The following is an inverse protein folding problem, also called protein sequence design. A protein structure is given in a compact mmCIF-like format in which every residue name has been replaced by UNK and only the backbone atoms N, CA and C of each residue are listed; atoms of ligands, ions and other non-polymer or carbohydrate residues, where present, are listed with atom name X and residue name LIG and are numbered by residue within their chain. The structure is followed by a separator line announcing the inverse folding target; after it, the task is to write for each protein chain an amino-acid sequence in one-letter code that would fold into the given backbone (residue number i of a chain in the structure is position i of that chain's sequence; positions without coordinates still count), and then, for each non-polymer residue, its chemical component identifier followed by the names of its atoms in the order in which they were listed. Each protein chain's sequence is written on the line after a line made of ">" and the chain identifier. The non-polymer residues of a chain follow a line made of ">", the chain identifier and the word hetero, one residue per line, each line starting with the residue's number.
data_IF_427437009810
#
_entry.id   IF_427437009810
#
_cell.length_a   1.000
_cell.length_b   1.000
_cell.length_c   1.000
_cell.angle_alpha   90.00
_cell.angle_beta   90.00
_cell.angle_gamma   90.00
#
_symmetry.space_group_name_H-M   'P 1'
#
loop_
_entity.id
_entity.type
_entity.pdbx_description
1 polymer ?
#
# COMPACT_ATOMS: atom_id res chain seq x y z
N UNK A 1 -32.17 7.14 18.34
CA UNK A 1 -31.43 7.81 17.56
C UNK A 1 -31.99 7.40 16.14
N UNK A 2 -32.27 8.29 15.00
CA UNK A 2 -33.14 7.94 13.79
C UNK A 2 -31.16 7.40 13.18
N UNK A 3 -32.39 6.13 12.43
CA UNK A 3 -30.65 5.40 11.48
C UNK A 3 -30.59 6.21 10.19
N UNK A 4 -30.22 7.18 10.11
CA UNK A 4 -30.04 8.12 8.96
C UNK A 4 -29.10 6.90 8.41
N UNK A 5 -28.95 6.99 6.74
CA UNK A 5 -28.40 5.92 5.92
C UNK A 5 -26.79 7.44 6.34
N UNK A 6 -25.80 6.25 6.44
CA UNK A 6 -24.63 6.96 6.50
C UNK A 6 -23.52 6.90 5.18
N UNK A 7 -23.89 5.99 4.09
CA UNK A 7 -22.85 5.22 3.65
C UNK A 7 -21.94 4.52 3.97
N UNK A 8 -21.06 3.74 2.83
CA UNK A 8 -20.60 2.24 3.81
C UNK A 8 -19.26 2.75 4.31
N UNK A 9 -18.70 3.52 4.53
CA UNK A 9 -17.85 3.88 4.93
C UNK A 9 -17.81 4.32 6.69
N UNK A 10 -18.72 5.18 6.89
CA UNK A 10 -19.49 5.63 8.14
C UNK A 10 -19.82 4.20 8.61
N UNK A 11 -20.71 3.94 7.90
CA UNK A 11 -21.32 2.36 8.65
C UNK A 11 -20.12 1.48 8.85
N UNK A 12 -18.75 0.69 8.68
CA UNK A 12 -18.46 0.17 9.48
C UNK A 12 -17.78 0.61 10.74
N UNK A 13 -17.88 1.94 10.98
CA UNK A 13 -17.74 2.93 12.35
C UNK A 13 -18.49 2.55 13.42
N UNK A 14 -19.56 2.44 12.81
CA UNK A 14 -21.02 2.68 13.58
C UNK A 14 -21.65 1.23 14.23
N UNK A 15 -21.43 0.37 13.26
CA UNK A 15 -21.99 -1.20 13.42
C UNK A 15 -21.31 -1.85 14.29
N UNK A 16 -21.60 -2.17 15.75
CA UNK A 16 -20.71 -3.37 16.53
C UNK A 16 -20.25 -4.92 16.06
N UNK A 17 -19.19 -4.11 16.01
CA UNK A 17 -18.52 -5.82 15.79
C UNK A 17 -18.80 -5.86 14.37
N UNK A 18 -18.73 -4.76 13.60
CA UNK A 18 -19.11 -4.79 11.89
C UNK A 18 -20.10 -6.03 11.70
N UNK A 19 -21.03 -6.51 11.96
CA UNK A 19 -21.79 -7.67 11.88
C UNK A 19 -23.46 -6.91 12.07
N UNK A 20 -24.51 -7.56 11.57
CA UNK A 20 -25.36 -6.92 11.69
C UNK A 20 -26.63 -7.95 10.79
N UNK A 21 -27.88 -8.21 11.14
CA UNK A 21 -28.70 -8.50 9.82
C UNK A 21 -29.25 -7.59 8.45
N UNK A 22 -29.72 -7.78 7.59
CA UNK A 22 -29.24 -7.38 6.37
C UNK A 22 -29.85 -6.00 6.23
N UNK A 23 -31.52 -5.77 7.21
CA UNK A 23 -31.98 -5.05 6.78
C UNK A 23 -31.37 -3.40 7.73
N UNK A 24 -30.48 -3.79 8.42
CA UNK A 24 -29.56 -3.13 9.60
C UNK A 24 -28.46 -2.32 8.47
N UNK A 25 -27.72 -3.11 7.74
CA UNK A 25 -26.93 -2.55 6.66
C UNK A 25 -27.61 -2.16 5.39
N UNK A 26 -28.88 -2.45 4.80
CA UNK A 26 -29.39 -1.94 3.98
C UNK A 26 -29.88 -0.20 4.73
N UNK A 27 -30.04 -0.26 5.52
CA UNK A 27 -30.74 1.09 6.81
C UNK A 27 -29.13 2.05 6.90
N UNK A 28 -27.91 1.15 6.65
CA UNK A 28 -27.19 2.03 7.42
C UNK A 28 -26.32 2.49 6.32
N UNK A 29 -26.08 1.59 4.91
CA UNK A 29 -25.57 1.98 3.38
C UNK A 29 -26.42 2.30 2.73
N UNK A 30 -27.44 2.76 3.05
CA UNK A 30 -28.31 3.68 2.09
C UNK A 30 -28.18 3.68 0.85
N UNK A 31 -27.87 4.57 -0.04
CA UNK A 31 -27.62 4.63 -1.65
C UNK A 31 -26.56 3.52 -1.69
N UNK A 32 -25.40 3.53 -0.90
CA UNK A 32 -24.17 2.79 -1.63
C UNK A 32 -24.88 0.68 -1.49
N UNK A 33 -25.90 0.61 -0.90
CA UNK A 33 -26.15 -0.79 -0.15
C UNK A 33 -26.24 -2.05 -1.28
N UNK A 34 -26.05 -1.57 -2.85
CA UNK A 34 -26.14 -2.31 -3.74
C UNK A 34 -24.77 -2.80 -4.09
N UNK A 35 -24.05 -2.02 -4.00
CA UNK A 35 -22.70 -2.08 -3.98
C UNK A 35 -22.16 -2.64 -2.86
N UNK A 36 -22.38 -1.89 -1.69
CA UNK A 36 -21.59 -2.68 -0.54
C UNK A 36 -22.26 -3.70 0.12
N UNK A 37 -22.76 -4.43 -0.15
CA UNK A 37 -23.35 -5.72 0.18
C UNK A 37 -22.83 -6.94 -0.62
N UNK A 38 -21.72 -6.63 -1.74
CA UNK A 38 -20.53 -7.38 -2.20
C UNK A 38 -19.61 -7.77 -1.11
N UNK A 39 -19.43 -7.01 -0.58
CA UNK A 39 -18.39 -6.99 1.17
C UNK A 39 -18.78 -7.58 2.50
N UNK A 40 -19.95 -8.07 2.06
CA UNK A 40 -20.63 -8.98 3.10
C UNK A 40 -20.83 -10.08 3.30
N UNK A 41 -20.55 -10.77 3.98
CA UNK A 41 -20.57 -12.75 4.24
C UNK A 41 -21.64 -13.03 5.30
N UNK A 42 -22.32 -14.31 5.01
CA UNK A 42 -22.80 -14.47 6.07
C UNK A 42 -22.18 -14.97 7.14
N UNK A 43 -22.39 -14.51 8.56
CA UNK A 43 -21.36 -15.51 9.61
C UNK A 43 -21.99 -16.84 10.53
N UNK A 44 -22.91 -16.86 9.78
CA UNK A 44 -23.17 -18.62 10.45
C UNK A 44 -24.51 -18.25 11.53
N UNK A 45 -24.31 -17.27 12.43
CA UNK A 45 -25.05 -16.96 13.27
C UNK A 45 -26.32 -16.06 12.90
N UNK A 46 -27.83 -16.64 13.77
CA UNK A 46 -28.83 -15.50 14.09
C UNK A 46 -29.19 -14.53 14.63
N UNK A 47 -29.69 -13.93 14.45
CA UNK A 47 -29.89 -12.61 15.33
C UNK A 47 -31.07 -12.82 16.64
N UNK A 48 -30.82 -12.40 17.33
CA UNK A 48 -31.27 -12.24 19.16
C UNK A 48 -32.46 -10.59 18.78
N UNK A 49 -32.41 -9.82 18.10
CA UNK A 49 -33.19 -8.63 17.87
C UNK A 49 -32.81 -8.08 16.42
N UNK A 50 -33.71 -7.58 16.18
CA UNK A 50 -34.21 -7.06 14.46
C UNK A 50 -34.49 -5.49 14.58
N UNK A 51 -33.97 -4.51 13.82
CA UNK A 51 -34.35 -2.83 13.70
C UNK A 51 -35.77 -3.13 12.83
N UNK A 52 -36.40 -1.90 14.21
CA UNK A 52 -38.12 -1.31 14.11
C UNK A 52 -38.29 -1.13 12.59
N UNK A 53 -38.94 -2.05 11.78
CA UNK A 53 -39.27 -1.71 10.00
C UNK A 53 -40.73 -0.97 10.24
N UNK A 54 -41.12 -0.51 11.27
CA UNK A 54 -42.91 0.40 10.92
C UNK A 54 -42.13 2.16 10.84
N UNK A 55 -42.82 2.30 9.61
CA UNK A 55 -42.10 3.64 8.97
C UNK A 55 -42.60 4.89 10.48
N UNK A 56 -41.80 5.48 10.81
CA UNK A 56 -42.00 6.35 12.02
C UNK A 56 -42.23 5.54 13.18
N UNK A 57 -41.70 4.40 12.97
CA UNK A 57 -41.68 3.38 14.60
C UNK A 57 -40.93 4.10 15.51
N UNK A 58 -40.96 2.86 16.58
CA UNK A 58 -40.10 3.88 17.90
C UNK A 58 -38.76 3.76 17.66
N UNK A 59 -38.00 3.17 16.67
CA UNK A 59 -36.43 3.19 16.13
C UNK A 59 -35.78 2.27 17.68
N UNK A 60 -36.38 1.67 18.49
CA UNK A 60 -36.00 0.54 18.99
C UNK A 60 -35.69 -0.49 18.35
N UNK A 61 -35.28 -1.87 18.46
CA UNK A 61 -34.79 -3.40 18.42
C UNK A 61 -35.98 -3.85 18.88
N UNK A 62 -36.13 -4.36 18.15
CA UNK A 62 -37.20 -5.48 18.31
C UNK A 62 -36.73 -7.07 18.84
N UNK A 63 -37.62 -7.51 20.04
CA UNK A 63 -36.83 -8.90 20.47
C UNK A 63 -37.24 -10.02 19.50
N UNK A 64 -36.24 -11.03 18.77
CA UNK A 64 -36.55 -11.53 17.64
C UNK A 64 -36.74 -13.11 18.48
N UNK A 65 -38.13 -13.32 18.70
CA UNK A 65 -38.44 -14.47 19.31
C UNK A 65 -38.92 -15.81 18.22
N UNK A 66 -38.05 -16.80 18.40
CA UNK A 66 -38.63 -18.18 17.12
C UNK A 66 -39.40 -19.03 17.91
N UNK A 67 -40.71 -19.32 17.36
CA UNK A 67 -41.62 -20.31 18.14
C UNK A 67 -41.24 -21.75 17.12
N UNK A 68 -40.36 -21.81 15.82
CA UNK A 68 -40.09 -22.85 15.16
C UNK A 68 -39.53 -22.65 14.15
N UNK A 69 -39.52 -22.99 12.67
CA UNK A 69 -38.27 -23.08 11.29
C UNK A 69 -39.28 -21.74 10.78
N UNK A 70 -40.77 -21.59 10.85
CA UNK A 70 -40.82 -20.69 9.59
C UNK A 70 -42.31 -19.76 10.68
N UNK A 71 -42.13 -19.73 12.45
CA UNK A 71 -42.89 -19.22 13.26
C UNK A 71 -41.68 -17.80 14.28
N UNK A 72 -41.52 -17.17 13.38
CA UNK A 72 -40.29 -16.08 13.84
C UNK A 72 -40.97 -14.76 13.84
N UNK A 73 -41.15 -13.93 15.01
CA UNK A 73 -41.62 -12.53 15.06
C UNK A 73 -40.54 -12.10 15.80
N UNK A 74 -40.37 -10.74 15.76
CA UNK A 74 -40.03 -9.23 15.97
C UNK A 74 -40.92 -8.85 16.80
N UNK A 75 -40.61 -8.47 18.38
CA UNK A 75 -41.72 -8.19 19.42
C UNK A 75 -40.80 -6.74 20.12
N UNK A 76 -41.46 -5.46 19.72
CA UNK A 76 -41.34 -4.30 20.28
C UNK A 76 -41.74 -4.63 21.96
N UNK A 77 -40.41 -4.31 22.53
CA UNK A 77 -40.72 -4.14 24.73
C UNK A 77 -40.33 -2.82 24.61
N UNK A 78 -40.58 -1.59 23.76
CA UNK A 78 -40.46 -0.06 24.08
C UNK A 78 -41.94 0.32 24.64
N UNK A 79 -41.72 1.09 25.72
CA UNK A 79 -43.18 1.88 26.00
C UNK A 79 -44.12 2.12 25.18
N UNK A 80 -43.58 2.53 24.28
CA UNK A 80 -44.50 2.85 22.57
C UNK A 80 -45.01 1.93 21.86
N UNK A 81 -44.85 0.89 21.88
CA UNK A 81 -45.63 -0.70 21.64
C UNK A 81 -45.28 -0.48 20.07
N UNK A 82 -44.51 -0.95 18.94
CA UNK A 82 -44.72 -0.96 17.61
C UNK A 82 -45.68 -1.90 17.33
N UNK A 83 -45.89 -3.10 16.29
CA UNK A 83 -46.55 -3.74 16.09
C UNK A 83 -45.85 -5.14 15.93
N UNK A 84 -46.11 -6.22 16.21
CA UNK A 84 -44.98 -7.56 15.84
C UNK A 84 -45.35 -7.67 14.93
N UNK A 85 -44.33 -7.90 14.36
CA UNK A 85 -44.44 -8.42 12.56
C UNK A 85 -43.75 -9.57 12.34
N UNK A 86 -43.96 -10.23 11.56
CA UNK A 86 -43.52 -12.02 11.24
C UNK A 86 -42.13 -11.26 10.23
N UNK A 87 -40.81 -12.85 10.99
CA UNK A 87 -39.49 -12.53 10.15
C UNK A 87 -39.96 -14.02 9.58
N UNK A 88 -38.64 -14.07 8.39
CA UNK A 88 -38.31 -15.14 7.57
C UNK A 88 -37.03 -15.54 8.01
N UNK A 89 -36.61 -16.37 8.09
CA UNK A 89 -35.32 -17.21 8.88
C UNK A 89 -34.07 -16.13 8.06
N UNK A 90 -34.33 -16.10 6.80
CA UNK A 90 -33.49 -15.09 6.32
C UNK A 90 -32.97 -13.42 6.50
N UNK A 91 -34.56 -13.18 7.24
CA UNK A 91 -34.32 -11.77 8.12
C UNK A 91 -33.44 -11.63 9.12
N UNK A 92 -32.86 -12.68 9.74
CA UNK A 92 -32.39 -13.14 11.25
C UNK A 92 -31.07 -13.39 10.38
N UNK A 93 -30.43 -13.80 9.61
CA UNK A 93 -29.38 -14.06 9.22
C UNK A 93 -28.40 -13.17 9.36
N UNK A 94 -27.27 -13.44 10.48
CA UNK A 94 -26.25 -12.02 10.19
C UNK A 94 -25.06 -12.09 9.84
N UNK A 95 -25.00 -11.24 9.04
CA UNK A 95 -23.83 -10.64 7.90
C UNK A 95 -22.62 -10.01 8.36
N UNK A 96 -21.74 -10.34 8.32
CA UNK A 96 -20.16 -9.39 8.90
C UNK A 96 -19.45 -8.85 7.44
N UNK A 97 -18.92 -8.33 7.84
CA UNK A 97 -17.57 -7.34 6.99
C UNK A 97 -16.89 -8.44 6.21
N UNK A 98 -16.94 -9.09 5.15
CA UNK A 98 -15.31 -9.48 4.82
C UNK A 98 -14.17 -8.77 4.81
N UNK A 99 -13.83 -8.84 5.49
CA UNK A 99 -12.51 -8.16 5.53
C UNK A 99 -11.43 -8.61 4.67
N UNK A 100 -10.75 -10.07 4.39
CA UNK A 100 -10.20 -10.34 3.35
C UNK A 100 -10.63 -9.69 1.86
N UNK A 101 -11.81 -9.73 1.56
CA UNK A 101 -12.50 -9.39 -0.01
C UNK A 101 -12.03 -8.02 0.03
N UNK A 102 -12.79 -6.98 1.09
CA UNK A 102 -11.92 -5.32 1.28
C UNK A 102 -10.41 -5.19 1.47
N UNK A 103 -9.91 -6.21 2.48
CA UNK A 103 -8.34 -5.71 2.38
C UNK A 103 -7.88 -5.94 1.00
N UNK A 104 -8.33 -6.99 0.01
CA UNK A 104 -8.03 -7.01 -1.30
C UNK A 104 -8.22 -6.58 -2.36
N UNK A 105 -9.30 -5.44 -2.13
CA UNK A 105 -9.60 -4.43 -3.01
C UNK A 105 -9.62 -3.14 -2.73
N UNK A 106 -9.12 -2.84 -1.28
CA UNK A 106 -7.97 -1.76 -0.76
C UNK A 106 -6.66 -2.21 -1.53
N UNK A 107 -5.86 -3.14 -1.22
CA UNK A 107 -4.51 -3.29 -1.68
C UNK A 107 -4.52 -3.01 -3.64
N UNK A 108 -5.56 -3.67 -4.14
CA UNK A 108 -5.28 -3.37 -5.51
C UNK A 108 -5.69 -1.74 -5.95
N UNK A 109 -6.89 -1.01 -5.11
CA UNK A 109 -7.00 0.46 -5.80
C UNK A 109 -5.69 1.22 -5.31
N UNK A 110 -5.09 0.65 -4.09
CA UNK A 110 -3.79 1.43 -3.54
C UNK A 110 -2.57 1.06 -4.43
N UNK A 111 -2.67 0.23 -5.04
CA UNK A 111 -1.12 -0.55 -5.69
C UNK A 111 -0.73 -0.86 -5.34
N UNK A 112 -1.10 -1.95 -3.71
CA UNK A 112 0.02 -2.64 -2.87
C UNK A 112 0.94 -3.74 -3.63
N UNK A 113 1.92 -4.26 -2.97
CA UNK A 113 2.49 -5.08 -3.40
C UNK A 113 1.88 -6.19 -1.72
N UNK A 114 1.36 -7.12 -2.18
CA UNK A 114 1.06 -8.05 -1.38
C UNK A 114 1.82 -8.75 -0.75
N UNK A 115 1.60 -8.67 0.61
CA UNK A 115 2.89 -9.66 1.65
C UNK A 115 1.97 -10.56 2.17
N UNK A 116 2.79 -12.31 2.20
CA UNK A 116 2.08 -13.19 3.02
C UNK A 116 2.83 -12.60 4.16
N UNK A 117 2.02 -12.00 5.32
CA UNK A 117 2.27 -11.59 6.70
C UNK A 117 1.16 -12.21 7.85
N UNK A 118 1.80 -12.21 9.08
CA UNK A 118 0.70 -12.47 10.04
C UNK A 118 0.54 -11.61 10.58
N UNK A 119 -1.39 -11.56 10.71
CA UNK A 119 -2.24 -10.68 11.21
C UNK A 119 -1.29 -9.88 12.18
N UNK A 120 -1.75 -8.39 12.35
CA UNK A 120 -1.56 -7.53 13.60
C UNK A 120 -2.47 -8.04 14.80
N UNK A 121 -1.90 -8.83 15.79
CA UNK A 121 -2.63 -8.57 17.27
C UNK A 121 -3.03 -7.59 17.64
N UNK A 122 -3.11 -6.11 16.73
CA UNK A 122 -4.14 -5.51 17.53
C UNK A 122 -5.51 -5.36 17.12
N UNK A 123 -6.69 -5.52 17.81
CA UNK A 123 -8.26 -5.37 17.59
C UNK A 123 -8.62 -4.72 16.54
N UNK A 124 -9.30 -4.82 15.61
CA UNK A 124 -9.30 -4.24 14.34
C UNK A 124 -9.04 -3.75 13.13
N UNK A 125 -7.17 -4.44 12.97
CA UNK A 125 -6.52 -3.96 12.75
C UNK A 125 -5.78 -4.69 11.61
N UNK A 126 -5.80 -4.64 10.19
CA UNK A 126 -5.02 -5.59 9.46
C UNK A 126 -3.85 -4.61 9.03
N UNK A 127 -2.80 -5.36 8.30
CA UNK A 127 -1.95 -4.74 7.25
C UNK A 127 -2.39 -5.56 5.72
N UNK A 128 -2.70 -4.81 5.19
CA UNK A 128 -2.94 -5.38 3.66
C UNK A 128 -2.28 -5.02 2.71
N UNK A 129 -0.73 -4.40 2.88
CA UNK A 129 0.37 -4.73 2.08
C UNK A 129 1.19 -3.73 2.20
N UNK A 130 2.09 -3.18 1.30
CA UNK A 130 2.81 -2.70 1.50
C UNK A 130 3.33 -1.69 0.08
N UNK A 131 3.02 -0.38 0.25
CA UNK A 131 2.94 1.08 -0.63
C UNK A 131 4.32 0.87 -0.95
N UNK A 132 5.43 0.35 -2.31
CA UNK A 132 6.41 0.83 -3.03
C UNK A 132 6.65 1.84 -4.08
N UNK A 133 6.75 2.84 -3.68
CA UNK A 133 6.43 3.89 -5.12
C UNK A 133 7.77 3.49 -5.68
N UNK A 134 9.01 3.41 -5.56
CA UNK A 134 10.29 3.27 -5.88
C UNK A 134 10.88 2.33 -5.21
N UNK A 135 11.83 1.38 -6.20
CA UNK A 135 13.24 0.38 -5.70
C UNK A 135 13.94 0.83 -4.19
N UNK A 136 13.74 -0.14 -3.57
CA UNK A 136 14.03 0.52 -1.83
C UNK A 136 13.77 1.36 -1.41
N UNK A 137 12.14 1.90 -1.07
CA UNK A 137 11.05 2.32 -0.67
C UNK A 137 10.31 1.29 -0.30
N UNK A 138 9.58 1.02 0.70
CA UNK A 138 8.68 -0.18 1.50
C UNK A 138 8.42 0.34 2.31
N UNK A 139 6.79 0.54 2.80
CA UNK A 139 5.60 1.50 3.43
C UNK A 139 4.78 0.55 3.58
N UNK A 140 4.52 -0.51 4.98
CA UNK A 140 3.68 -1.25 5.50
C UNK A 140 2.30 0.00 5.27
N UNK A 141 1.28 -0.74 4.91
CA UNK A 141 -0.34 -0.23 5.07
C UNK A 141 -1.20 -1.07 5.61
N UNK A 142 -1.88 -0.32 6.58
CA UNK A 142 -2.48 -1.12 7.43
C UNK A 142 -4.14 -0.58 7.14
N UNK A 143 -4.82 -1.16 7.30
CA UNK A 143 -6.30 -0.83 7.82
C UNK A 143 -6.83 -1.55 9.30
N UNK A 144 -7.75 -0.18 9.73
CA UNK A 144 -7.79 0.00 10.85
C UNK A 144 -9.48 0.36 10.72
N UNK A 145 -10.30 -0.53 11.81
CA UNK A 145 -11.49 -0.49 11.92
C UNK A 145 -11.85 -0.81 13.25
N UNK A 146 -12.65 0.90 13.49
CA UNK A 146 -12.90 0.94 14.97
C UNK A 146 -14.15 1.51 15.69
N UNK A 147 -14.60 1.45 16.45
CA UNK A 147 -15.94 2.02 16.73
C UNK A 147 -15.77 3.25 17.92
N UNK A 148 -14.70 3.13 18.90
CA UNK A 148 -14.48 4.15 19.30
C UNK A 148 -13.65 5.14 19.09
N UNK A 149 -13.10 6.14 19.76
CA UNK A 149 -11.65 7.14 19.78
C UNK A 149 -10.99 6.78 20.43
N UNK A 150 -10.62 5.88 21.68
CA UNK A 150 -9.99 5.42 22.58
C UNK A 150 -8.95 4.13 21.73
N UNK A 151 -10.53 3.17 21.42
CA UNK A 151 -9.62 2.30 20.71
C UNK A 151 -8.65 2.82 19.16
N UNK A 152 -9.47 3.12 18.33
CA UNK A 152 -8.20 3.78 17.43
C UNK A 152 -7.15 4.44 17.45
N UNK A 153 -6.88 5.58 19.11
CA UNK A 153 -5.60 5.69 19.39
C UNK A 153 -5.09 4.78 19.90
N UNK A 154 -5.39 3.64 20.84
CA UNK A 154 -4.65 2.82 21.11
C UNK A 154 -3.74 1.85 20.02
N UNK A 155 -4.82 1.18 18.82
CA UNK A 155 -4.19 1.27 17.10
C UNK A 155 -2.86 2.15 16.96
N UNK A 156 -3.43 3.17 16.51
CA UNK A 156 -2.15 4.28 16.21
C UNK A 156 -1.16 3.73 17.70
N UNK A 157 -0.98 4.09 18.56
CA UNK A 157 -0.08 3.69 19.69
C UNK A 157 0.47 2.23 19.49
N UNK A 158 -0.03 1.39 19.15
CA UNK A 158 0.28 -0.28 18.85
C UNK A 158 1.70 -0.33 18.03
N UNK A 159 0.71 0.55 16.25
CA UNK A 159 1.53 0.36 15.22
C UNK A 159 2.61 0.91 15.63
N UNK A 160 2.61 2.72 16.00
CA UNK A 160 4.07 3.06 16.57
C UNK A 160 4.98 2.23 17.37
N UNK A 161 4.49 1.76 18.13
CA UNK A 161 5.17 1.32 18.75
C UNK A 161 5.90 -0.02 18.09
N UNK A 162 5.53 -0.84 17.05
CA UNK A 162 5.81 -1.64 16.58
C UNK A 162 6.39 -1.69 14.93
N UNK A 163 6.36 -0.62 14.34
CA UNK A 163 7.25 -0.15 13.63
C UNK A 163 8.29 0.89 13.70
N UNK A 164 9.25 0.28 13.38
CA UNK A 164 10.41 0.72 13.19
C UNK A 164 10.42 2.24 12.14
N UNK A 165 9.72 1.98 10.74
CA UNK A 165 9.59 2.74 9.83
C UNK A 165 8.13 3.40 9.06
N UNK A 166 7.97 4.50 8.79
CA UNK A 166 7.06 4.99 8.58
C UNK A 166 6.14 4.04 7.82
N UNK A 167 4.87 4.24 8.01
CA UNK A 167 3.84 3.67 7.50
C UNK A 167 2.06 4.56 6.67
N UNK A 168 1.64 3.79 6.33
CA UNK A 168 0.35 4.29 6.20
C UNK A 168 -0.75 3.64 6.90
N UNK A 169 -1.85 4.61 7.45
CA UNK A 169 -3.19 4.08 7.91
C UNK A 169 -4.10 4.11 7.39
N UNK A 170 -5.06 3.44 6.79
CA UNK A 170 -6.20 3.64 6.23
C UNK A 170 -7.46 3.59 7.53
N UNK A 171 -8.12 4.18 7.65
CA UNK A 171 -9.32 4.06 8.54
C UNK A 171 -10.90 4.93 7.78
N UNK A 172 -11.84 4.01 7.85
CA UNK A 172 -13.30 4.18 6.89
C UNK A 172 -12.97 5.77 6.97
N UNK A 173 -12.90 6.74 8.35
CA UNK A 173 -13.49 7.98 8.20
C UNK A 173 -12.42 8.27 8.79
N UNK A 174 -12.87 9.98 9.34
CA UNK A 174 -11.77 11.01 9.67
C UNK A 174 -11.82 10.80 11.26
N UNK A 175 -13.22 10.45 11.74
CA UNK A 175 -14.06 11.05 12.62
C UNK A 175 -12.86 10.94 13.93
N UNK A 176 -12.63 9.42 14.27
CA UNK A 176 -11.93 8.46 15.26
C UNK A 176 -10.31 9.32 15.50
N UNK A 177 -9.87 9.42 13.90
CA UNK A 177 -9.07 10.12 13.75
C UNK A 177 -8.64 11.62 14.76
N UNK A 178 -8.51 11.39 16.27
CA UNK A 178 -7.90 12.74 16.93
C UNK A 178 -6.98 13.61 16.69
N UNK A 179 -6.37 15.00 16.51
CA UNK A 179 -5.62 15.89 15.98
C UNK A 179 -4.31 15.58 17.09
N UNK A 180 -4.81 14.72 17.80
CA UNK A 180 -3.69 14.30 18.81
C UNK A 180 -2.75 12.66 18.33
N UNK A 181 -3.53 12.40 17.59
CA UNK A 181 -3.42 10.84 16.87
C UNK A 181 -2.44 11.37 15.41
N UNK A 182 -3.24 12.20 14.86
CA UNK A 182 -3.06 12.66 14.04
C UNK A 182 -1.57 13.49 13.62
N UNK A 183 -1.37 14.25 14.78
CA UNK A 183 0.04 14.32 14.57
C UNK A 183 1.12 13.89 15.21
N UNK A 184 0.67 12.62 16.11
CA UNK A 184 1.63 11.76 16.52
C UNK A 184 2.00 10.89 15.23
N UNK A 185 1.29 10.31 14.13
CA UNK A 185 1.44 9.87 12.85
C UNK A 185 2.53 10.47 12.26
N UNK A 186 2.04 11.84 12.12
CA UNK A 186 2.78 12.99 11.36
C UNK A 186 4.49 13.27 11.90
N UNK A 187 4.39 12.71 13.19
CA UNK A 187 6.12 13.38 14.05
C UNK A 187 7.13 12.02 13.51
N UNK A 188 5.96 10.93 13.43
CA UNK A 188 6.98 9.80 12.91
C UNK A 188 6.88 9.41 11.29
N UNK A 189 6.51 10.37 10.54
CA UNK A 189 6.62 10.78 9.02
C UNK A 189 5.27 9.68 8.83
N UNK A 190 4.49 8.88 9.41
CA UNK A 190 3.18 8.12 8.59
C UNK A 190 2.75 8.91 8.38
N UNK A 191 1.76 8.56 7.45
CA UNK A 191 0.49 9.12 6.84
C UNK A 191 -0.90 8.23 7.41
N UNK A 192 -1.58 9.27 7.32
CA UNK A 192 -3.45 8.91 7.77
C UNK A 192 -3.82 9.10 6.53
N UNK A 193 -4.71 8.13 6.12
CA UNK A 193 -5.91 8.39 4.72
C UNK A 193 -7.39 7.50 5.68
N UNK A 194 -8.04 9.08 5.16
CA UNK A 194 -9.85 8.43 5.27
C UNK A 194 -10.01 7.84 4.04
N UNK A 195 -10.82 6.83 4.19
CA UNK A 195 -11.39 6.05 3.44
C UNK A 195 -12.64 6.82 2.26
N UNK A 196 -13.23 7.66 3.36
CA UNK A 196 -14.32 8.17 2.53
C UNK A 196 -14.09 9.43 2.22
N UNK A 197 -13.01 10.03 2.36
CA UNK A 197 -12.30 11.33 1.32
C UNK A 197 -12.21 11.24 0.36
N UNK A 198 -11.32 9.88 0.07
CA UNK A 198 -10.33 9.26 -0.68
C UNK A 198 -10.75 7.94 -2.27
N UNK A 199 -11.75 6.94 -1.78
CA UNK A 199 -12.27 6.26 -1.85
C UNK A 199 -13.49 5.91 -2.26
N UNK A 200 -13.99 6.05 -3.45
CA UNK A 200 -15.56 5.25 -3.89
C UNK A 200 -15.94 3.74 -4.13
N UNK A 201 -17.06 3.38 -3.33
CA UNK A 201 -17.47 1.96 -3.89
C UNK A 201 -18.04 2.19 -5.18
N UNK A 202 -17.79 1.16 -6.15
CA UNK A 202 -19.10 0.60 -7.09
C UNK A 202 -19.04 -0.67 -7.12
N UNK A 203 -19.95 -0.80 -8.11
CA UNK A 203 -20.21 -2.39 -8.45
C UNK A 203 -19.14 -3.57 -8.02
N UNK A 204 -19.84 -4.72 -7.96
CA UNK A 204 -19.16 -5.66 -8.22
C UNK A 204 -18.01 -6.11 -7.36
N UNK A 205 -17.61 -5.40 -6.19
CA UNK A 205 -16.50 -5.11 -5.25
C UNK A 205 -15.51 -4.21 -5.72
N UNK A 206 -15.72 -3.50 -6.41
CA UNK A 206 -14.58 -2.61 -7.47
C UNK A 206 -15.07 -1.16 -6.37
N UNK A 207 -13.55 -1.12 -5.65
CA UNK A 207 -13.19 0.56 -5.10
C UNK A 207 -12.16 1.25 -6.24
N UNK A 208 -12.89 2.72 -6.26
CA UNK A 208 -11.85 3.41 -6.99
C UNK A 208 -10.97 4.86 -6.30
N UNK A 209 -10.23 5.10 -6.67
CA UNK A 209 -9.75 6.28 -5.98
C UNK A 209 -10.28 7.24 -6.78
N UNK A 210 -10.73 8.78 -5.62
CA UNK A 210 -11.86 9.76 -6.20
C UNK A 210 -10.40 10.94 -6.60
N UNK A 211 -9.12 10.48 -6.37
CA UNK A 211 -7.84 11.45 -7.06
C UNK A 211 -7.20 10.46 -7.37
N UNK A 212 -5.86 10.65 -8.04
CA UNK A 212 -4.72 9.82 -7.95
C UNK A 212 -4.01 9.55 -7.10
N UNK A 213 -3.53 8.39 -7.06
CA UNK A 213 -2.78 7.64 -5.60
C UNK A 213 -1.19 8.73 -5.24
N UNK A 214 -1.45 9.25 -6.05
CA UNK A 214 0.39 10.13 -5.79
C UNK A 214 -0.34 11.75 -5.21
N UNK A 215 -1.84 12.19 -5.14
CA UNK A 215 -2.72 13.35 -4.57
C UNK A 215 -2.70 12.81 -3.54
N UNK A 216 -3.66 11.56 -3.22
CA UNK A 216 -3.80 10.87 -1.94
C UNK A 216 -2.91 10.82 -1.34
N UNK A 217 -1.62 10.30 -1.77
CA UNK A 217 -0.48 10.20 -0.71
C UNK A 217 0.89 11.83 -0.83
N UNK A 218 0.21 12.58 -1.24
CA UNK A 218 1.19 13.81 -1.38
C UNK A 218 1.58 14.09 -0.52
N UNK A 219 1.17 13.90 1.22
CA UNK A 219 1.73 14.67 2.26
C UNK A 219 2.86 13.31 2.71
N UNK A 220 2.91 12.38 2.83
CA UNK A 220 3.20 11.02 3.00
C UNK A 220 4.76 10.81 1.76
N UNK A 221 4.52 10.67 0.59
CA UNK A 221 5.64 11.25 -0.41
C UNK A 221 6.32 12.03 -0.12
N UNK A 222 5.77 13.38 -0.31
CA UNK A 222 7.15 14.63 0.43
C UNK A 222 8.00 14.67 1.63
N UNK A 223 7.51 13.77 2.30
CA UNK A 223 8.13 13.18 4.08
C UNK A 223 8.80 12.15 3.84
N UNK A 224 8.62 11.49 3.00
CA UNK A 224 9.30 9.91 3.05
C UNK A 224 10.03 10.09 2.15
N UNK A 225 10.32 10.45 0.98
CA UNK A 225 10.49 10.23 -0.68
C UNK A 225 11.51 11.38 -0.94
N UNK A 226 13.15 11.51 -1.29
CA UNK A 226 14.07 12.28 -1.71
C UNK A 226 13.17 13.09 -2.64
N UNK A 227 13.12 14.61 -2.72
CA UNK A 227 12.44 15.51 -3.47
C UNK A 227 13.78 15.88 -4.63
N UNK A 228 14.32 15.61 -5.52
CA UNK A 228 15.12 16.47 -6.61
C UNK A 228 15.82 17.35 -5.92
N UNK A 229 16.73 17.88 -5.68
CA UNK A 229 17.70 18.89 -5.00
C UNK A 229 18.76 18.53 -6.37
N UNK A 230 18.64 20.23 -6.35
CA UNK A 230 19.60 20.83 -7.20
C UNK A 230 20.97 20.92 -6.27
N UNK A 231 21.67 19.87 -6.41
CA UNK A 231 23.11 20.30 -6.25
C UNK A 231 23.46 19.25 -5.28
N UNK A 232 22.76 18.03 -5.09
CA UNK A 232 23.93 17.01 -4.43
C UNK A 232 23.99 15.64 -5.82
N UNK A 233 25.83 15.48 -5.38
CA UNK A 233 26.45 14.94 -6.33
C UNK A 233 25.61 13.70 -6.64
N UNK A 234 24.94 12.94 -6.44
CA UNK A 234 24.13 11.92 -6.74
C UNK A 234 22.29 12.34 -6.78
N UNK A 235 22.29 11.96 -8.01
CA UNK A 235 21.02 12.09 -8.44
C UNK A 235 19.65 11.05 -8.30
N UNK A 236 18.43 10.90 -7.91
CA UNK A 236 17.35 10.32 -7.29
C UNK A 236 17.43 9.52 -8.91
N UNK A 237 17.41 8.32 -9.02
CA UNK A 237 16.83 7.42 -10.13
C UNK A 237 15.52 6.96 -9.88
N UNK A 238 14.12 7.43 -10.34
CA UNK A 238 12.74 6.84 -9.71
C UNK A 238 12.57 5.53 -10.36
N UNK A 239 13.78 4.46 -10.20
CA UNK A 239 13.42 2.98 -10.75
C UNK A 239 12.32 2.60 -9.78
N UNK A 240 11.43 1.54 -10.74
CA UNK A 240 10.36 1.20 -10.39
C UNK A 240 10.71 -0.09 -9.49
N UNK A 241 9.67 -0.63 -8.79
CA UNK A 241 10.15 -1.05 -7.55
C UNK A 241 9.77 -3.01 -7.55
N UNK A 242 9.70 -3.10 -8.67
CA UNK A 242 9.67 -4.38 -9.88
C UNK A 242 10.93 -4.37 -10.43
N UNK A 243 11.86 -3.09 -10.76
CA UNK A 243 12.54 -3.42 -11.80
C UNK A 243 13.93 -4.66 -11.03
N UNK A 244 14.46 -5.04 -12.01
CA UNK A 244 15.75 -6.06 -12.03
C UNK A 244 16.67 -5.45 -13.06
N UNK A 245 17.76 -5.77 -12.56
CA UNK A 245 19.24 -5.71 -13.57
C UNK A 245 18.67 -6.10 -15.44
N UNK A 246 17.92 -7.06 -15.51
CA UNK A 246 17.75 -7.35 -16.60
C UNK A 246 16.99 -6.40 -17.29
N UNK A 247 16.67 -5.31 -16.54
CA UNK A 247 15.38 -4.39 -17.04
C UNK A 247 15.83 -2.94 -17.05
N UNK A 248 17.10 -2.91 -16.69
CA UNK A 248 18.27 -1.77 -17.14
C UNK A 248 18.77 -2.15 -18.31
N UNK A 249 18.89 -0.69 -18.74
CA UNK A 249 19.66 -0.31 -19.78
C UNK A 249 20.31 0.84 -20.05
N UNK A 250 21.86 0.88 -20.19
CA UNK A 250 23.07 2.12 -20.09
C UNK A 250 23.75 2.36 -21.30
N UNK A 251 23.67 3.38 -21.77
CA UNK A 251 24.17 4.02 -23.25
C UNK A 251 24.62 4.86 -22.75
N UNK A 252 26.20 5.09 -23.47
CA UNK A 252 27.15 5.71 -23.66
C UNK A 252 26.67 7.24 -24.95
N UNK A 253 26.36 8.38 -24.30
CA UNK A 253 26.00 9.45 -25.06
C UNK A 253 27.80 9.76 -25.69
N UNK A 254 28.50 9.95 -24.78
CA UNK A 254 29.96 10.73 -24.65
C UNK A 254 30.90 9.80 -23.06
N UNK A 255 32.06 10.28 -23.58
CA UNK A 255 32.90 10.46 -22.04
C UNK A 255 32.15 10.31 -21.08
N UNK A 256 31.54 11.07 -20.85
CA UNK A 256 31.04 11.48 -19.43
C UNK A 256 29.24 11.77 -19.02
N UNK A 257 28.57 11.02 -20.34
CA UNK A 257 27.57 11.17 -20.30
C UNK A 257 26.93 9.71 -20.83
N UNK A 258 26.07 9.77 -20.16
CA UNK A 258 24.85 7.89 -20.32
C UNK A 258 23.40 8.12 -20.30
N UNK A 259 23.14 7.89 -21.10
CA UNK A 259 21.26 7.59 -21.22
C UNK A 259 21.05 6.04 -20.27
N UNK A 260 19.88 6.48 -19.69
CA UNK A 260 19.75 5.13 -18.50
C UNK A 260 18.08 4.48 -18.85
N UNK A 261 17.98 3.40 -19.04
CA UNK A 261 16.46 3.54 -18.64
C UNK A 261 16.41 2.20 -17.71
N UNK A 262 15.48 1.68 -17.08
CA UNK A 262 15.19 1.02 -16.21
C UNK A 262 13.14 0.67 -16.25
N UNK A 263 12.82 0.16 -16.87
CA UNK A 263 11.29 -0.33 -17.11
C UNK A 263 10.75 1.12 -17.86
N UNK A 264 9.66 1.85 -17.22
CA UNK A 264 9.59 2.91 -17.54
C UNK A 264 9.96 4.25 -17.42
N UNK A 265 11.46 4.39 -16.27
CA UNK A 265 12.16 5.21 -15.98
C UNK A 265 13.21 5.32 -17.07
N UNK A 266 12.95 6.26 -17.24
CA UNK A 266 14.67 6.98 -17.89
C UNK A 266 15.19 8.22 -18.16
N UNK A 267 16.24 8.69 -18.51
CA UNK A 267 17.16 9.84 -18.45
C UNK A 267 18.60 9.86 -18.65
N UNK A 268 19.06 10.87 -18.60
CA UNK A 268 20.37 11.50 -19.25
C UNK A 268 21.40 11.83 -17.79
N UNK A 269 21.95 11.11 -17.60
CA UNK A 269 22.88 11.60 -16.38
C UNK A 269 24.31 11.65 -16.93
N UNK A 270 25.38 12.22 -15.99
CA UNK A 270 26.71 12.77 -16.06
C UNK A 270 27.11 11.65 -15.04
N UNK A 271 28.72 11.16 -14.54
CA UNK A 271 28.98 10.56 -13.83
C UNK A 271 29.19 11.16 -12.46
N UNK A 272 28.75 12.39 -12.33
CA UNK A 272 28.98 12.88 -11.09
C UNK A 272 26.93 12.28 -10.37
N UNK A 273 26.18 12.47 -11.30
CA UNK A 273 24.67 12.46 -11.07
C UNK A 273 24.26 10.77 -10.49
N UNK A 274 25.88 10.02 -11.21
CA UNK A 274 25.29 8.64 -10.75
C UNK A 274 26.53 8.26 -9.63
N UNK A 275 27.15 9.05 -8.65
CA UNK A 275 27.85 9.08 -7.92
C UNK A 275 28.92 8.79 -8.23
N UNK A 276 30.00 8.75 -9.18
CA UNK A 276 31.04 8.32 -9.91
C UNK A 276 32.25 9.68 -10.01
N UNK A 277 32.07 10.73 -9.36
CA UNK A 277 32.60 11.33 -9.38
C UNK A 277 33.88 11.48 -8.57
N UNK A 278 35.25 11.95 -8.27
CA UNK A 278 36.54 12.47 -7.20
C UNK A 278 35.86 13.26 -6.70
N UNK A 279 35.81 13.45 -5.11
CA UNK A 279 35.12 14.01 -4.20
C UNK A 279 36.81 15.48 -4.43
N UNK A 280 37.37 15.05 -4.87
CA UNK A 280 38.56 15.65 -4.67
C UNK A 280 39.08 17.03 -5.45
N UNK A 281 38.56 16.55 -6.97
CA UNK A 281 38.19 16.98 -8.34
C UNK A 281 37.86 17.22 -9.00
N UNK A 282 36.75 15.92 -9.02
CA UNK A 282 35.20 16.34 -9.45
C UNK A 282 36.10 15.45 -10.89
N UNK A 283 36.83 14.66 -11.05
CA UNK A 283 37.01 13.96 -12.37
C UNK A 283 36.03 12.49 -12.14
N UNK A 284 35.82 12.20 -13.46
CA UNK A 284 35.24 10.63 -13.21
C UNK A 284 36.49 9.63 -12.48
N UNK A 285 35.77 8.66 -11.71
CA UNK A 285 36.58 7.64 -11.11
C UNK A 285 36.99 6.58 -12.11
N UNK A 286 37.38 5.76 -11.06
CA UNK A 286 38.06 4.61 -11.78
C UNK A 286 36.82 3.67 -12.41
N UNK A 287 36.05 3.66 -10.96
CA UNK A 287 34.48 3.25 -11.33
C UNK A 287 33.77 3.65 -12.63
N UNK A 288 34.10 4.80 -12.87
CA UNK A 288 33.87 5.20 -14.26
C UNK A 288 34.26 4.94 -15.97
N UNK A 289 35.06 4.83 -15.45
CA UNK A 289 35.95 3.94 -16.45
C UNK A 289 35.97 2.54 -16.77
N UNK A 290 35.47 2.07 -15.61
CA UNK A 290 35.68 0.54 -15.71
C UNK A 290 33.98 0.40 -16.40
N UNK A 291 33.28 1.58 -16.15
CA UNK A 291 31.44 1.21 -16.89
C UNK A 291 31.77 1.27 -18.29
N UNK A 292 32.39 2.38 -18.68
CA UNK A 292 32.81 2.52 -19.71
C UNK A 292 33.46 1.30 -20.78
N UNK A 293 34.68 0.38 -19.78
CA UNK A 293 35.16 -0.47 -20.41
C UNK A 293 34.08 -1.50 -20.86
N UNK A 294 33.14 -1.95 -19.94
CA UNK A 294 32.62 -2.93 -19.97
C UNK A 294 31.40 -2.76 -21.08
N UNK A 295 31.28 -1.09 -21.70
CA UNK A 295 30.62 -0.34 -22.96
C UNK A 295 31.13 -1.10 -23.89
N UNK A 296 32.30 -0.68 -23.93
CA UNK A 296 33.46 -0.96 -25.43
C UNK A 296 33.02 -2.60 -25.54
N UNK A 297 33.00 -3.43 -24.58
CA UNK A 297 33.74 -5.13 -24.54
C UNK A 297 31.84 -5.47 -24.58
N UNK A 298 31.04 -4.60 -24.85
CA UNK A 298 29.56 -5.10 -24.89
C UNK A 298 29.24 -6.28 -23.58
N UNK A 299 28.96 -5.57 -22.73
CA UNK A 299 28.79 -5.81 -21.43
C UNK A 299 29.40 -6.91 -20.53
N UNK A 300 30.66 -7.72 -21.43
CA UNK A 300 31.74 -8.80 -21.03
C UNK A 300 33.14 -8.28 -20.97
N UNK A 301 33.21 -8.65 -19.74
CA UNK A 301 35.16 -8.09 -19.75
C UNK A 301 36.01 -9.85 -19.07
N UNK A 302 36.33 -10.22 -20.27
CA UNK A 302 37.40 -11.22 -20.08
C UNK A 302 38.69 -11.18 -19.74
N UNK A 303 38.88 -12.13 -18.56
CA UNK A 303 40.58 -11.66 -18.17
C UNK A 303 41.54 -11.87 -19.24
N UNK A 304 41.63 -12.47 -20.38
CA UNK A 304 42.19 -11.91 -21.47
C UNK A 304 42.23 -11.05 -22.56
N UNK A 305 41.44 -10.21 -22.03
CA UNK A 305 41.09 -8.87 -22.34
C UNK A 305 42.27 -7.92 -22.60
N UNK A 306 42.80 -7.03 -23.23
CA UNK A 306 44.13 -6.06 -23.18
C UNK A 306 44.00 -5.49 -22.06
N UNK A 307 42.37 -5.22 -21.64
CA UNK A 307 42.25 -4.31 -20.83
C UNK A 307 41.98 -4.64 -19.02
N UNK A 308 42.51 -6.50 -19.27
CA UNK A 308 42.13 -6.96 -17.92
C UNK A 308 43.73 -6.65 -16.70
N UNK A 309 42.45 -6.11 -15.72
CA UNK A 309 43.51 -5.37 -14.74
C UNK A 309 43.61 -6.51 -13.01
N UNK A 310 44.48 -6.94 -12.30
CA UNK A 310 44.02 -7.55 -11.04
C UNK A 310 43.75 -6.46 -10.16
N UNK A 311 43.53 -5.63 -10.38
CA UNK A 311 42.61 -4.38 -9.81
C UNK A 311 40.84 -4.40 -10.04
N UNK A 312 40.68 -4.76 -11.09
CA UNK A 312 39.28 -4.91 -11.39
C UNK A 312 38.55 -5.59 -10.86
N UNK A 313 38.90 -6.50 -9.93
CA UNK A 313 37.77 -7.09 -8.88
C UNK A 313 37.32 -5.98 -8.04
N UNK A 314 38.40 -5.60 -7.40
CA UNK A 314 38.13 -4.44 -6.57
C UNK A 314 37.17 -3.39 -7.35
N UNK A 315 37.88 -2.85 -7.84
CA UNK A 315 37.07 -1.83 -8.90
C UNK A 315 35.84 -2.17 -8.99
N UNK A 316 35.27 -3.27 -9.78
CA UNK A 316 33.97 -4.17 -9.94
C UNK A 316 32.95 -4.01 -8.65
N UNK A 317 33.76 -4.26 -7.33
CA UNK A 317 33.03 -4.27 -6.39
C UNK A 317 32.55 -3.08 -5.89
N UNK A 318 33.15 -2.07 -6.24
CA UNK A 318 32.90 -0.78 -6.00
C UNK A 318 32.58 0.25 -7.13
N UNK A 319 32.31 -0.43 -8.14
CA UNK A 319 31.37 0.08 -9.64
C UNK A 319 29.75 -0.48 -9.10
N UNK A 320 29.62 -2.38 -8.54
CA UNK A 320 28.48 -2.49 -8.33
C UNK A 320 28.24 -1.61 -6.90
N UNK A 321 28.53 -1.17 -6.19
CA UNK A 321 27.91 -0.26 -5.27
C UNK A 321 27.58 0.45 -5.31
N UNK A 322 28.13 1.44 -6.23
CA UNK A 322 27.62 2.42 -6.83
C UNK A 322 26.54 3.03 -7.78
N UNK A 323 26.23 1.15 -8.62
CA UNK A 323 24.85 1.42 -9.34
C UNK A 323 23.73 0.61 -8.45
N UNK A 324 24.26 -0.57 -7.67
CA UNK A 324 23.41 -0.56 -6.25
C UNK A 324 22.70 0.59 -5.57
N UNK A 325 23.62 1.48 -5.29
CA UNK A 325 23.23 2.72 -4.39
C UNK A 325 22.94 3.97 -5.45
N UNK A 326 22.51 3.82 -6.93
CA UNK A 326 21.80 4.62 -7.92
C UNK A 326 20.61 4.26 -8.49
N UNK A 327 20.95 2.91 -8.82
CA UNK A 327 19.12 1.89 -9.43
C UNK A 327 18.60 1.77 -7.61
N UNK A 328 19.14 1.01 -6.58
CA UNK A 328 18.80 0.79 -5.47
C UNK A 328 17.84 -0.92 -6.23
N UNK A 329 18.49 -1.21 -6.52
CA UNK A 329 18.09 -2.63 -7.11
C UNK A 329 19.16 -3.90 -6.53
N UNK A 330 18.20 -4.68 -5.76
CA UNK A 330 18.57 -5.65 -5.51
C UNK A 330 19.72 -6.51 -5.83
N UNK A 331 20.78 -7.54 -5.02
CA UNK A 331 21.59 -8.31 -6.22
C UNK A 331 22.74 -7.79 -6.59
N UNK A 332 23.55 -8.36 -6.97
CA UNK A 332 25.00 -7.89 -7.30
C UNK A 332 25.11 -7.64 -8.92
N UNK A 333 25.18 -6.80 -9.97
CA UNK A 333 24.63 -6.42 -11.15
C UNK A 333 25.67 -7.10 -12.36
N UNK A 334 26.33 -7.61 -11.90
CA UNK A 334 27.75 -8.60 -12.55
C UNK A 334 27.54 -10.12 -12.11
N UNK A 335 27.87 -10.65 -12.91
CA UNK A 335 27.99 -12.52 -12.77
C UNK A 335 29.44 -12.94 -13.43
N UNK A 336 29.99 -14.10 -12.83
CA UNK A 336 31.03 -14.68 -13.76
C UNK A 336 30.37 -15.03 -14.89
N UNK A 337 31.59 -14.98 -16.19
CA UNK A 337 30.99 -15.49 -17.25
C UNK A 337 31.04 -17.57 -17.03
N UNK A 338 30.48 -17.84 -18.22
CA UNK A 338 29.96 -19.33 -17.74
C UNK A 338 31.41 -20.39 -17.68
N UNK A 339 32.42 -19.68 -18.38
CA UNK A 339 33.93 -20.33 -18.57
C UNK A 339 34.53 -19.83 -17.03
N UNK A 340 33.95 -18.79 -16.22
CA UNK A 340 34.67 -18.02 -15.21
C UNK A 340 36.00 -17.74 -15.54
N UNK A 341 36.34 -17.11 -16.56
CA UNK A 341 37.00 -16.35 -16.99
C UNK A 341 36.69 -14.62 -17.41
N UNK A 342 35.82 -14.64 -16.47
CA UNK A 342 35.34 -12.94 -17.16
C UNK A 342 34.25 -12.71 -16.10
N UNK A 343 33.72 -11.30 -15.97
CA UNK A 343 32.45 -10.42 -15.32
C UNK A 343 31.52 -9.88 -16.84
N UNK A 344 30.85 -10.66 -16.75
CA UNK A 344 29.50 -10.32 -17.18
C UNK A 344 28.64 -9.40 -16.63
N UNK A 345 28.02 -8.49 -17.43
CA UNK A 345 27.13 -7.40 -16.64
C UNK A 345 25.72 -8.21 -16.72
N UNK A 346 24.58 -7.75 -16.00
CA UNK A 346 23.23 -8.51 -15.75
C UNK A 346 22.45 -7.75 -16.56
N UNK A 347 22.73 -6.66 -17.17
CA UNK A 347 22.36 -5.34 -17.51
C UNK A 347 23.05 -5.23 -18.90
N UNK A 348 21.57 -4.38 -19.94
CA UNK A 348 22.51 -4.04 -21.13
C UNK A 348 23.32 -2.74 -21.08
N UNK A 349 24.30 -2.70 -21.63
CA UNK A 349 25.34 -1.46 -22.05
C UNK A 349 26.12 -1.41 -23.05
N UNK A 350 26.27 -0.30 -24.01
CA UNK A 350 26.81 -0.15 -24.98
C UNK A 350 27.69 0.77 -25.34
N UNK A 351 28.46 1.37 -25.87
CA UNK A 351 29.33 2.36 -25.98
C UNK A 351 28.65 3.64 -26.84
N UNK A 352 29.57 4.73 -26.87
CA UNK A 352 29.03 5.44 -27.77
C UNK A 352 28.76 4.68 -29.42
N UNK A 353 28.11 5.05 -30.35
CA UNK A 353 28.10 5.59 -31.74
C UNK A 353 29.05 6.18 -32.04
#
# INVERSE_FOLDING_TARGET
>A
MRNRPTGFWQALETVPGVAAVDAEWKARFGNDYGAAKAFLRPNGKLASSHPCMVQRGCGCEHEVVVHGPEDIVAVCRCERGCETFVLQRSDIVVYELDRPTLDTALAKVFDLIAETDAGTDLPGTTRIGVYSPYAGYRFPVYLTIQIEPDDFSEAVDGLLGRNSTPFILLSPTRELCSAKAEKRLTDKRSGFVSLSESVAIGDKRQLRLLRPLDEVLAQFRSSNLPSPKEGDSMVFFPTPPDATWRDVSIRFKDGHTVSVKAKTAGGVFNYTQMGMANKKNGDPTVQWDLLKTFAEERGVLDWTSNKADRKNQKRRELLAANLQDFFRIEGDPFRLTDDGKGWQALFLISPDE
#
